data_IF_357932740049
#
_entry.id   IF_357932740049
#
_cell.length_a   1.000
_cell.length_b   1.000
_cell.length_c   1.000
_cell.angle_alpha   90.00
_cell.angle_beta   90.00
_cell.angle_gamma   90.00
#
_symmetry.space_group_name_H-M   'P 1'
#
loop_
_entity.id
_entity.type
_entity.pdbx_description
1 polymer ?
#
# COMPACT_ATOMS: atom_id res chain seq x y z
N UNK A 1 10.98 17.70 -17.00
CA UNK A 1 12.44 17.52 -17.41
C UNK A 1 13.26 17.58 -16.26
N UNK A 2 13.54 17.05 -15.15
CA UNK A 2 13.92 17.64 -14.17
C UNK A 2 15.75 16.43 -14.10
N UNK A 3 15.87 16.54 -14.51
CA UNK A 3 17.84 16.42 -14.98
C UNK A 3 18.02 14.91 -13.44
N UNK A 4 18.13 13.73 -13.41
CA UNK A 4 18.49 12.85 -12.71
C UNK A 4 20.19 13.17 -13.00
N UNK A 5 20.61 13.75 -11.53
CA UNK A 5 21.89 13.58 -11.34
C UNK A 5 22.51 11.55 -11.25
N UNK A 6 23.17 11.51 -12.04
CA UNK A 6 24.02 9.93 -11.72
C UNK A 6 24.79 9.81 -9.97
N UNK A 7 25.02 8.77 -9.80
CA UNK A 7 25.79 8.68 -8.82
C UNK A 7 27.51 9.15 -8.96
N UNK A 8 27.73 9.99 -8.19
CA UNK A 8 29.35 10.03 -7.87
C UNK A 8 30.10 8.76 -7.44
N UNK A 9 31.28 8.87 -9.02
CA UNK A 9 31.80 7.26 -8.21
C UNK A 9 32.61 7.79 -6.54
N UNK A 10 32.72 6.10 -6.26
CA UNK A 10 33.16 6.40 -5.15
C UNK A 10 34.28 6.44 -5.04
N UNK A 11 34.92 7.31 -3.67
CA UNK A 11 36.43 7.11 -3.38
C UNK A 11 36.74 6.26 -3.59
N UNK A 12 37.99 5.52 -3.50
CA UNK A 12 38.58 4.19 -3.16
C UNK A 12 38.63 4.16 -1.40
N UNK A 13 38.25 3.12 -0.73
CA UNK A 13 38.79 3.45 0.47
C UNK A 13 37.21 4.09 1.88
N UNK A 14 35.83 4.10 0.97
CA UNK A 14 34.79 4.14 1.76
C UNK A 14 33.70 3.28 1.12
N UNK A 15 33.69 1.90 1.99
CA UNK A 15 32.25 1.47 2.16
C UNK A 15 31.31 2.17 3.02
N UNK A 16 30.38 3.27 2.24
CA UNK A 16 29.34 3.60 3.21
C UNK A 16 28.31 2.69 3.78
N UNK A 17 27.86 2.04 4.21
CA UNK A 17 27.05 1.14 5.20
C UNK A 17 25.29 1.72 4.19
N UNK A 18 25.66 2.74 3.89
CA UNK A 18 24.29 3.20 3.18
C UNK A 18 24.01 3.54 2.02
N UNK A 19 24.40 2.74 1.24
CA UNK A 19 24.26 2.18 -0.34
C UNK A 19 22.62 2.31 -0.28
N UNK A 20 22.39 3.15 -1.16
CA UNK A 20 20.63 3.47 -1.30
C UNK A 20 19.86 2.69 -1.81
N UNK A 21 18.84 2.34 -0.50
CA UNK A 21 18.35 1.03 -1.59
C UNK A 21 17.61 1.79 -2.48
N UNK A 22 17.91 0.95 -4.32
CA UNK A 22 17.07 1.49 -4.98
C UNK A 22 15.73 1.53 -5.12
N UNK A 23 15.00 2.42 -6.11
CA UNK A 23 13.93 2.48 -6.54
C UNK A 23 13.23 1.64 -7.42
N UNK A 24 12.42 1.12 -6.83
CA UNK A 24 11.77 -0.29 -7.55
C UNK A 24 10.28 0.08 -7.92
N UNK A 25 10.31 0.42 -9.64
CA UNK A 25 8.68 1.36 -10.78
C UNK A 25 8.22 -0.68 -10.10
N UNK A 26 6.91 -0.24 -9.66
CA UNK A 26 6.12 -1.04 -9.35
C UNK A 26 4.81 -1.01 -10.43
N UNK A 27 4.43 -1.93 -11.50
CA UNK A 27 3.84 -1.69 -11.90
C UNK A 27 2.18 -1.10 -11.55
N UNK A 28 1.57 0.01 -12.31
CA UNK A 28 -0.06 0.45 -11.86
C UNK A 28 -0.66 -1.01 -12.05
N UNK A 29 -1.79 -0.93 -11.00
CA UNK A 29 -3.25 -1.79 -11.25
C UNK A 29 -4.19 -0.75 -11.69
N UNK A 30 -5.34 -1.47 -12.88
CA UNK A 30 -6.21 -1.30 -13.05
C UNK A 30 -7.73 -2.43 -12.95
N UNK A 31 -9.02 -1.32 -12.69
CA UNK A 31 -9.76 -2.52 -12.67
C UNK A 31 -11.01 -2.11 -13.34
N UNK A 32 -12.39 -2.81 -14.05
CA UNK A 32 -12.68 -2.28 -14.99
C UNK A 32 -14.68 -1.97 -14.37
N UNK A 33 -14.34 -2.79 -12.58
CA UNK A 33 -15.71 -2.68 -12.47
C UNK A 33 -15.35 -1.80 -10.78
N UNK A 34 -14.80 -2.73 -10.32
CA UNK A 34 -14.13 -2.44 -8.69
C UNK A 34 -13.13 -3.15 -7.94
N UNK A 35 -12.46 -2.30 -7.31
CA UNK A 35 -11.70 -1.90 -6.70
C UNK A 35 -10.84 -2.00 -5.35
N UNK A 36 -10.49 -2.57 -4.46
CA UNK A 36 -10.21 -2.29 -2.58
C UNK A 36 -8.91 -2.54 -2.92
N UNK A 37 -8.12 -1.80 -1.64
CA UNK A 37 -6.79 -1.89 -1.65
C UNK A 37 -6.92 -1.02 -0.10
N UNK A 38 -5.92 -1.99 1.19
CA UNK A 38 -5.81 -2.01 2.25
C UNK A 38 -4.76 -2.78 2.53
N UNK A 39 -4.11 -2.49 3.11
CA UNK A 39 -2.60 -2.13 4.39
C UNK A 39 -2.86 -4.05 4.37
N UNK A 40 -3.80 -4.67 5.09
CA UNK A 40 -4.00 -5.93 5.35
C UNK A 40 -4.46 -6.53 4.00
N UNK A 41 -4.00 -7.61 3.92
CA UNK A 41 -5.28 -8.76 2.92
C UNK A 41 -6.49 -9.25 3.20
N UNK A 42 -6.14 -9.53 4.36
CA UNK A 42 -7.67 -9.84 4.80
C UNK A 42 -8.83 -8.46 4.66
N UNK A 43 -8.63 -7.56 5.32
CA UNK A 43 -8.98 -6.30 5.45
C UNK A 43 -9.71 -6.60 3.41
N UNK A 44 -8.76 -6.13 2.51
CA UNK A 44 -8.90 -6.16 0.89
C UNK A 44 -9.71 -7.34 0.78
N UNK A 45 -9.69 -8.67 1.37
CA UNK A 45 -10.35 -9.74 1.12
C UNK A 45 -12.00 -9.40 1.31
N UNK A 46 -11.97 -9.17 2.75
CA UNK A 46 -13.46 -8.58 3.11
C UNK A 46 -13.85 -7.53 2.50
N UNK A 47 -13.34 -6.56 2.04
CA UNK A 47 -14.13 -5.33 0.97
C UNK A 47 -14.90 -5.89 -0.59
N UNK A 48 -13.51 -6.88 -0.64
CA UNK A 48 -13.45 -7.50 -2.27
C UNK A 48 -15.02 -8.67 -1.65
N UNK A 49 -15.37 -9.33 -0.89
CA UNK A 49 -16.55 -9.94 -0.23
C UNK A 49 -17.85 -9.39 -0.43
N UNK A 50 -17.63 -7.95 0.38
CA UNK A 50 -18.85 -7.19 0.14
C UNK A 50 -19.67 -6.78 -1.40
N UNK A 51 -18.22 -6.79 -2.28
CA UNK A 51 -18.06 -5.66 -3.37
C UNK A 51 -18.97 -7.16 -4.47
N UNK A 52 -18.56 -8.68 -4.22
CA UNK A 52 -18.92 -10.05 -4.28
C UNK A 52 -20.68 -9.82 -4.22
N UNK A 53 -21.16 -10.12 -3.14
CA UNK A 53 -22.36 -10.19 -2.48
C UNK A 53 -23.36 -8.86 -3.20
N UNK A 54 -22.63 -8.10 -4.06
CA UNK A 54 -23.57 -6.84 -4.62
C UNK A 54 -24.02 -5.70 -3.96
N UNK A 55 -22.69 -5.65 -2.83
CA UNK A 55 -22.41 -4.27 -2.02
C UNK A 55 -22.24 -3.30 -2.78
N UNK A 56 -22.64 -1.91 -2.40
CA UNK A 56 -21.78 -1.06 -2.92
C UNK A 56 -20.64 -0.50 -2.26
N UNK A 57 -19.83 0.54 -2.84
CA UNK A 57 -18.77 0.76 -2.47
C UNK A 57 -18.23 1.03 -0.63
N UNK A 58 -19.28 1.86 -0.82
CA UNK A 58 -19.67 2.55 1.26
C UNK A 58 -19.30 0.69 1.97
N UNK A 59 -20.42 0.20 1.65
CA UNK A 59 -19.90 -1.43 2.28
C UNK A 59 -19.13 -2.21 2.24
N UNK A 60 -18.25 -2.02 1.45
CA UNK A 60 -17.20 -2.39 0.96
C UNK A 60 -16.05 -1.60 2.27
N UNK A 61 -16.36 -0.89 1.40
CA UNK A 61 -15.20 0.34 2.48
C UNK A 61 -15.29 0.23 4.20
N UNK A 62 -16.87 0.00 4.95
CA UNK A 62 -16.78 -0.71 5.83
C UNK A 62 -16.24 -1.95 6.43
N UNK A 63 -16.81 -2.91 5.54
CA UNK A 63 -16.36 -4.29 5.75
C UNK A 63 -14.57 -4.03 6.15
N UNK A 64 -14.07 -3.10 5.40
CA UNK A 64 -12.31 -3.16 4.90
C UNK A 64 -11.89 -2.65 6.28
N UNK A 65 -12.81 -1.63 6.79
CA UNK A 65 -12.52 -0.80 8.21
C UNK A 65 -12.66 -1.78 9.28
N UNK A 66 -13.78 -2.21 9.15
CA UNK A 66 -14.23 -3.35 10.40
C UNK A 66 -12.75 -4.12 11.02
N UNK A 67 -12.40 -4.76 9.70
CA UNK A 67 -11.03 -5.96 9.66
C UNK A 67 -9.98 -5.25 9.79
N UNK A 68 -9.92 -4.19 9.24
CA UNK A 68 -8.48 -3.36 9.53
C UNK A 68 -8.78 -2.66 11.35
N UNK A 69 -9.59 -2.72 11.82
CA UNK A 69 -9.44 -2.30 13.20
C UNK A 69 -9.61 -3.40 13.93
N UNK A 70 -9.53 -4.81 13.55
CA UNK A 70 -9.38 -6.35 14.25
C UNK A 70 -7.55 -6.55 13.70
N UNK A 71 -7.47 -6.37 12.62
CA UNK A 71 -5.97 -6.97 12.57
C UNK A 71 -5.06 -5.60 12.28
N UNK A 72 -5.29 -4.71 12.21
CA UNK A 72 -4.03 -3.69 12.73
C UNK A 72 -4.44 -2.76 13.64
N UNK A 73 -4.55 -2.78 15.03
CA UNK A 73 -5.63 -2.11 15.59
C UNK A 73 -4.70 -1.16 16.39
N UNK A 74 -3.36 -1.15 16.08
CA UNK A 74 -2.04 -0.21 16.11
C UNK A 74 -2.20 1.60 15.25
N UNK A 75 -2.70 1.10 14.04
CA UNK A 75 -2.54 1.66 12.59
C UNK A 75 -4.47 1.91 12.29
N UNK A 76 -4.76 1.37 12.96
CA UNK A 76 -6.76 1.61 12.18
C UNK A 76 -7.59 1.61 13.22
N UNK A 77 -7.12 1.89 14.58
CA UNK A 77 -7.85 2.51 15.59
C UNK A 77 -8.56 3.89 15.17
N UNK A 78 -10.11 4.16 15.47
CA UNK A 78 -10.80 5.10 15.18
C UNK A 78 -9.88 6.65 15.43
N UNK A 79 -9.13 6.45 15.87
CA UNK A 79 -8.05 7.90 16.30
C UNK A 79 -6.94 8.49 15.63
N UNK A 80 -6.94 7.16 15.00
CA UNK A 80 -5.48 7.16 13.73
C UNK A 80 -3.98 6.49 14.83
N UNK A 81 -3.76 5.77 14.16
CA UNK A 81 -1.75 5.69 14.03
C UNK A 81 -1.01 6.72 13.91
#
# INVERSE_FOLDING_TARGET
PVAASGPAAPLPGFHAPELSSGWTDKPGWTAQRDMIVAANPLATQAGHDMLKAGGTAIDAAIATQMVLALVEPQSSGLRGG
#
